data_IF_908596022968
#
_entry.id   IF_908596022968
#
_cell.length_a   1.000
_cell.length_b   1.000
_cell.length_c   1.000
_cell.angle_alpha   90.00
_cell.angle_beta   90.00
_cell.angle_gamma   90.00
#
_symmetry.space_group_name_H-M   'P 1'
#
loop_
_entity.id
_entity.type
_entity.pdbx_description
1 polymer ?
#
# COMPACT_ATOMS: atom_id res chain seq x y z
N UNK A 1 -7.93 -17.67 -29.05
CA UNK A 1 -8.07 -19.07 -29.92
C UNK A 1 -8.98 -20.37 -28.75
N UNK A 2 -8.21 -20.71 -27.63
CA UNK A 2 -8.91 -21.49 -26.62
C UNK A 2 -10.58 -21.67 -26.42
N UNK A 3 -10.91 -20.48 -26.35
CA UNK A 3 -12.56 -19.81 -25.64
C UNK A 3 -13.04 -19.77 -27.12
N UNK A 4 -12.49 -19.58 -28.14
CA UNK A 4 -13.11 -19.25 -29.47
C UNK A 4 -14.25 -20.52 -29.91
N UNK A 5 -13.33 -22.09 -30.08
CA UNK A 5 -13.38 -23.03 -30.56
C UNK A 5 -15.19 -23.80 -29.80
N UNK A 6 -14.97 -23.93 -28.51
CA UNK A 6 -15.98 -24.01 -27.53
C UNK A 6 -17.41 -23.37 -27.68
N UNK A 7 -16.83 -21.70 -28.37
CA UNK A 7 -18.14 -20.98 -28.29
C UNK A 7 -18.39 -21.25 -29.99
N UNK A 8 -18.13 -21.66 -30.86
CA UNK A 8 -18.24 -21.44 -31.34
C UNK A 8 -19.51 -22.77 -31.82
N UNK A 9 -19.44 -23.44 -31.40
CA UNK A 9 -20.18 -24.91 -31.17
C UNK A 9 -21.41 -24.87 -30.68
N UNK A 10 -20.94 -23.62 -29.34
CA UNK A 10 -22.79 -23.25 -28.65
C UNK A 10 -23.40 -22.25 -29.85
N UNK A 11 -22.83 -21.46 -30.52
CA UNK A 11 -23.36 -20.71 -31.46
C UNK A 11 -23.83 -21.32 -31.94
N UNK A 12 -23.76 -22.21 -32.94
CA UNK A 12 -24.17 -23.27 -33.59
C UNK A 12 -25.42 -24.27 -33.46
N UNK A 13 -25.19 -24.67 -32.44
CA UNK A 13 -26.61 -25.46 -31.45
C UNK A 13 -27.57 -24.62 -30.71
N UNK A 14 -27.20 -23.55 -30.18
CA UNK A 14 -28.31 -22.52 -29.01
C UNK A 14 -27.51 -21.11 -29.13
N UNK A 15 -27.68 -20.32 -30.43
CA UNK A 15 -27.07 -19.30 -30.70
C UNK A 15 -28.13 -18.38 -29.62
N UNK A 16 -29.67 -18.66 -28.77
CA UNK A 16 -30.30 -17.66 -28.14
C UNK A 16 -30.06 -17.74 -26.61
N UNK A 17 -29.07 -18.69 -26.42
CA UNK A 17 -28.45 -18.68 -25.04
C UNK A 17 -27.23 -17.67 -24.62
N UNK A 18 -27.09 -16.87 -26.03
CA UNK A 18 -25.73 -16.17 -26.00
C UNK A 18 -25.93 -14.80 -24.92
N UNK A 19 -27.07 -14.31 -24.59
CA UNK A 19 -27.73 -13.43 -24.09
C UNK A 19 -27.15 -13.82 -22.22
N UNK A 20 -27.94 -15.07 -21.92
CA UNK A 20 -27.76 -15.62 -20.66
C UNK A 20 -26.38 -15.87 -20.29
N UNK A 21 -25.31 -16.20 -21.11
CA UNK A 21 -24.34 -16.67 -20.81
C UNK A 21 -22.90 -15.71 -20.36
N UNK A 22 -23.63 -14.18 -21.35
CA UNK A 22 -22.67 -13.08 -20.57
C UNK A 22 -22.77 -12.75 -19.46
N UNK A 23 -24.11 -12.99 -19.20
CA UNK A 23 -24.76 -12.58 -17.43
C UNK A 23 -24.18 -12.95 -16.92
N UNK A 24 -24.20 -14.95 -16.92
CA UNK A 24 -24.21 -15.81 -15.77
C UNK A 24 -22.60 -16.28 -15.79
N UNK A 25 -21.99 -16.42 -17.33
CA UNK A 25 -20.79 -17.10 -17.62
C UNK A 25 -19.74 -16.39 -18.42
N UNK A 26 -19.16 -15.38 -18.45
CA UNK A 26 -18.67 -14.32 -19.24
C UNK A 26 -17.31 -14.63 -19.09
N UNK A 27 -16.58 -15.74 -18.36
CA UNK A 27 -15.61 -16.26 -18.25
C UNK A 27 -14.88 -17.49 -19.73
N UNK A 28 -16.28 -18.03 -20.16
CA UNK A 28 -16.32 -18.88 -21.05
C UNK A 28 -16.54 -18.66 -22.77
N UNK A 29 -16.85 -16.74 -22.44
CA UNK A 29 -17.19 -16.39 -23.85
C UNK A 29 -15.92 -15.64 -24.34
N UNK A 30 -15.77 -15.64 -25.39
CA UNK A 30 -14.69 -14.81 -26.29
C UNK A 30 -14.99 -13.39 -26.34
N UNK A 31 -14.18 -12.55 -26.17
CA UNK A 31 -13.91 -11.10 -25.76
C UNK A 31 -15.06 -9.97 -27.06
N UNK A 32 -15.00 -11.00 -28.19
CA UNK A 32 -16.14 -10.43 -28.72
C UNK A 32 -17.18 -10.06 -28.42
N UNK A 33 -17.70 -10.86 -27.35
CA UNK A 33 -19.10 -10.92 -26.50
C UNK A 33 -19.54 -10.49 -25.58
N UNK A 34 -18.27 -9.70 -25.52
CA UNK A 34 -18.73 -8.96 -23.94
C UNK A 34 -18.77 -7.65 -23.76
N UNK A 35 -19.85 -6.92 -22.91
CA UNK A 35 -20.16 -5.81 -22.65
C UNK A 35 -19.09 -4.75 -23.18
N UNK A 36 -19.15 -3.36 -23.50
CA UNK A 36 -17.85 -2.90 -23.74
C UNK A 36 -17.79 -2.45 -22.32
N UNK A 37 -18.43 -2.20 -21.23
CA UNK A 37 -18.54 -2.21 -19.73
C UNK A 37 -17.94 -3.02 -19.08
N UNK A 38 -17.97 -4.57 -19.54
CA UNK A 38 -17.35 -5.20 -18.68
C UNK A 38 -15.68 -5.30 -19.25
N UNK A 39 -15.55 -5.40 -20.78
CA UNK A 39 -14.22 -5.45 -21.32
C UNK A 39 -13.49 -3.79 -20.12
N UNK A 40 -13.88 -3.41 -20.52
CA UNK A 40 -13.24 -1.67 -19.70
C UNK A 40 -12.95 -1.67 -18.36
N UNK A 41 -14.49 -2.61 -17.72
CA UNK A 41 -13.73 -3.06 -16.18
C UNK A 41 -12.47 -4.09 -16.27
N UNK A 42 -12.26 -5.32 -16.71
CA UNK A 42 -11.16 -5.79 -16.74
C UNK A 42 -9.98 -5.49 -17.09
N UNK A 43 -9.69 -4.44 -18.18
CA UNK A 43 -8.82 -3.85 -18.50
C UNK A 43 -8.42 -2.63 -17.38
N UNK A 44 -9.07 -1.95 -17.17
CA UNK A 44 -8.95 -1.51 -15.15
C UNK A 44 -8.18 -2.01 -14.53
N UNK A 45 -9.14 -3.30 -13.53
CA UNK A 45 -8.36 -4.03 -12.65
C UNK A 45 -6.82 -4.53 -13.16
N UNK A 46 -6.80 -5.31 -14.71
CA UNK A 46 -5.43 -5.81 -15.09
C UNK A 46 -4.39 -4.30 -14.72
N UNK A 47 -4.69 -2.96 -14.95
CA UNK A 47 -4.27 -1.87 -14.98
C UNK A 47 -3.69 -1.60 -13.80
N UNK A 48 -4.59 -1.58 -12.66
CA UNK A 48 -4.79 -1.53 -11.33
C UNK A 48 -3.60 -2.41 -10.94
N UNK A 49 -3.47 -3.73 -11.13
CA UNK A 49 -3.03 -4.70 -10.49
C UNK A 49 -1.17 -4.53 -11.36
N UNK A 50 -0.98 -4.09 -12.38
CA UNK A 50 0.10 -3.75 -12.73
C UNK A 50 0.94 -2.36 -12.04
N UNK A 51 0.16 -0.96 -12.05
CA UNK A 51 0.41 0.01 -10.60
C UNK A 51 1.05 -0.85 -9.59
N UNK A 52 0.43 -1.91 -9.29
CA UNK A 52 0.76 -2.29 -8.23
C UNK A 52 1.90 -2.59 -7.72
N UNK A 53 2.00 -3.54 -8.80
CA UNK A 53 3.39 -4.34 -8.76
C UNK A 53 4.66 -3.49 -9.30
N UNK A 54 3.99 -2.48 -10.10
CA UNK A 54 5.55 -1.43 -10.50
C UNK A 54 5.33 -0.65 -9.15
N UNK A 55 5.07 -0.41 -8.37
CA UNK A 55 5.17 0.25 -6.92
C UNK A 55 5.38 -0.69 -6.07
N UNK A 56 5.23 -1.49 -6.03
CA UNK A 56 6.10 -2.64 -5.20
C UNK A 56 7.69 -2.78 -5.39
N UNK A 57 8.12 -3.38 -6.84
CA UNK A 57 9.23 -3.12 -7.05
C UNK A 57 10.27 -1.77 -6.83
N UNK A 58 9.17 -0.68 -6.84
CA UNK A 58 10.08 0.49 -6.26
C UNK A 58 10.24 0.46 -4.94
N UNK A 59 9.27 0.10 -4.52
CA UNK A 59 9.35 -0.11 -2.48
C UNK A 59 10.47 -0.90 -2.59
N UNK A 60 10.64 -2.27 -2.94
CA UNK A 60 11.31 -3.55 -2.86
C UNK A 60 13.16 -2.70 -2.92
N UNK A 61 13.28 -1.91 -4.12
CA UNK A 61 14.79 -1.69 -4.61
C UNK A 61 14.81 0.11 -3.67
N UNK A 62 14.09 0.36 -3.33
CA UNK A 62 14.30 1.51 -1.87
C UNK A 62 14.27 0.72 -0.50
N UNK A 63 14.07 -0.65 -0.81
CA UNK A 63 13.80 -0.63 0.78
C UNK A 63 15.39 -1.72 0.58
N UNK A 64 16.04 -2.39 -0.07
CA UNK A 64 17.10 -2.77 -0.22
C UNK A 64 18.10 -1.84 -0.42
N UNK A 65 18.15 -0.41 -0.72
CA UNK A 65 19.02 0.40 -0.51
C UNK A 65 19.35 1.27 0.68
N UNK A 66 18.01 1.33 0.86
CA UNK A 66 18.39 1.69 2.97
C UNK A 66 19.01 0.71 3.64
N UNK A 67 18.84 -0.41 3.73
CA UNK A 67 19.24 -1.42 4.10
C UNK A 67 20.41 -1.25 4.20
N UNK A 68 21.15 -1.67 3.11
CA UNK A 68 22.69 -1.66 2.90
C UNK A 68 22.99 -0.31 3.22
N UNK A 69 22.83 0.77 3.01
CA UNK A 69 23.04 2.09 3.84
C UNK A 69 23.26 2.06 5.40
N UNK A 70 22.43 1.10 6.23
CA UNK A 70 21.99 1.07 7.11
C UNK A 70 22.95 -0.03 7.92
N UNK A 71 23.13 -0.40 7.47
CA UNK A 71 24.54 -1.61 7.26
C UNK A 71 25.95 -1.06 8.08
N UNK A 72 26.16 0.10 7.31
CA UNK A 72 27.23 0.94 6.95
C UNK A 72 27.42 2.07 8.38
N UNK A 73 26.27 2.39 9.17
CA UNK A 73 25.91 3.34 10.28
C UNK A 73 25.74 2.67 11.47
N UNK A 74 26.97 2.60 11.97
CA UNK A 74 25.81 2.65 13.69
C UNK A 74 25.32 2.96 14.37
N UNK A 75 23.82 2.85 14.51
CA UNK A 75 23.06 3.30 15.45
C UNK A 75 21.18 3.32 15.61
N UNK A 76 20.99 2.39 14.66
CA UNK A 76 19.68 2.11 14.46
C UNK A 76 19.57 0.75 13.83
N UNK A 77 18.80 -0.09 14.40
CA UNK A 77 18.94 -1.59 13.48
C UNK A 77 17.07 -1.76 12.89
N UNK A 78 17.09 -2.05 12.27
CA UNK A 78 15.89 -2.07 11.25
C UNK A 78 14.56 -2.94 12.56
N UNK A 79 14.94 -3.96 13.37
CA UNK A 79 14.51 -4.43 14.25
C UNK A 79 14.12 -3.66 15.73
N UNK A 80 14.13 -2.70 15.35
CA UNK A 80 14.07 -1.47 16.62
C UNK A 80 12.62 -0.75 16.56
N UNK A 81 12.64 -0.77 14.71
CA UNK A 81 11.08 -0.47 14.49
C UNK A 81 10.16 -1.30 14.49
N UNK A 82 9.91 -2.37 14.82
CA UNK A 82 9.16 -3.51 15.40
C UNK A 82 8.84 -3.49 17.03
N UNK A 83 9.98 -3.05 17.62
CA UNK A 83 9.43 -2.99 18.97
C UNK A 83 8.75 -1.55 19.62
N UNK A 84 7.83 -1.30 19.64
CA UNK A 84 6.74 -0.17 20.13
C UNK A 84 7.85 0.50 21.02
N UNK A 85 8.03 0.13 22.50
CA UNK A 85 8.60 1.05 22.93
C UNK A 85 10.44 1.16 22.51
N UNK A 86 11.14 0.65 21.86
CA UNK A 86 12.05 0.86 21.42
C UNK A 86 11.94 1.96 20.40
N UNK A 87 11.06 2.10 19.26
CA UNK A 87 10.32 2.83 18.25
C UNK A 87 10.14 3.77 18.80
N UNK A 88 9.50 4.61 20.10
CA UNK A 88 9.21 5.41 20.91
C UNK A 88 10.16 5.69 21.24
N UNK A 89 11.55 5.18 21.71
CA UNK A 89 13.02 6.20 22.25
C UNK A 89 13.52 6.88 20.79
N UNK A 90 13.50 5.95 19.32
CA UNK A 90 14.04 6.58 18.39
C UNK A 90 13.48 7.83 18.06
N UNK A 91 12.20 7.77 18.03
CA UNK A 91 11.40 9.09 18.21
C UNK A 91 11.49 10.21 18.74
N UNK A 92 11.38 9.87 19.94
CA UNK A 92 12.43 11.19 21.25
C UNK A 92 13.35 11.79 21.10
N UNK A 93 14.61 10.80 20.38
CA UNK A 93 15.70 11.22 19.90
C UNK A 93 15.88 12.11 18.86
N UNK A 94 15.14 11.40 17.41
CA UNK A 94 15.42 11.98 16.28
C UNK A 94 14.00 12.49 15.82
N UNK A 95 13.20 12.98 16.35
CA UNK A 95 11.85 13.42 16.48
C UNK A 95 11.93 15.23 15.44
N UNK A 96 13.27 15.70 16.01
CA UNK A 96 13.27 17.04 14.87
C UNK A 96 14.16 16.90 13.52
N UNK A 97 14.71 15.55 13.69
CA UNK A 97 14.80 15.43 12.34
C UNK A 97 14.51 14.58 10.96
N UNK A 98 13.37 14.34 11.75
CA UNK A 98 12.42 14.32 10.76
C UNK A 98 11.10 14.52 11.05
N UNK A 99 10.79 16.09 11.41
CA UNK A 99 10.07 17.17 10.92
C UNK A 99 10.22 17.35 9.66
N UNK A 100 8.89 16.89 8.66
CA UNK A 100 8.57 17.14 7.21
C UNK A 100 9.05 18.59 6.90
N UNK A 101 9.53 19.85 7.56
CA UNK A 101 9.78 21.30 7.09
C UNK A 101 12.02 21.20 7.23
N UNK A 102 12.04 20.02 7.93
CA UNK A 102 13.65 19.84 8.08
C UNK A 102 14.13 18.49 6.98
N UNK A 103 13.43 17.80 6.57
CA UNK A 103 13.86 17.15 5.54
C UNK A 103 13.73 17.82 4.31
N UNK A 104 15.04 16.97 3.93
CA UNK A 104 15.94 18.20 2.14
C UNK A 104 14.66 17.53 0.91
N UNK A 105 14.68 17.92 -0.06
CA UNK A 105 14.11 17.68 -1.48
C UNK A 105 14.35 16.53 -1.31
N UNK A 106 15.39 15.89 -1.98
CA UNK A 106 15.53 14.23 -1.97
C UNK A 106 15.25 13.23 -1.26
N UNK A 107 15.50 13.24 0.48
CA UNK A 107 14.17 12.37 0.84
C UNK A 107 12.66 12.90 0.39
N UNK A 108 12.45 13.59 0.93
CA UNK A 108 10.82 13.99 0.41
C UNK A 108 10.27 13.81 -0.34
N UNK A 109 11.04 13.62 -1.61
CA UNK A 109 11.12 13.03 -3.27
C UNK A 109 10.88 11.83 -3.22
N UNK A 110 11.91 10.88 -2.49
CA UNK A 110 11.89 9.66 -2.02
C UNK A 110 10.78 9.16 -1.14
N UNK A 111 9.99 9.82 -0.50
CA UNK A 111 9.11 9.47 0.96
C UNK A 111 8.11 9.80 0.07
N UNK A 112 7.50 10.48 -0.68
CA UNK A 112 6.67 10.43 -1.81
C UNK A 112 6.40 9.60 -3.02
N UNK A 113 7.68 8.84 -3.53
CA UNK A 113 7.68 7.88 -4.27
C UNK A 113 7.54 6.89 -3.73
N UNK A 114 7.68 6.52 -2.74
CA UNK A 114 7.66 4.95 -1.53
C UNK A 114 6.34 5.25 -1.32
N UNK A 115 5.38 6.39 -1.10
CA UNK A 115 4.28 6.28 -0.73
C UNK A 115 2.78 6.04 -1.67
N UNK A 116 3.89 6.11 -3.27
CA UNK A 116 3.22 5.90 -4.39
C UNK A 116 2.15 7.24 -4.71
N UNK A 117 3.04 8.77 -4.14
CA UNK A 117 2.51 10.13 -4.20
C UNK A 117 3.42 10.27 -5.85
N UNK A 118 3.03 11.09 -6.48
CA UNK A 118 4.18 12.35 -6.97
C UNK A 118 5.01 12.81 -6.82
N UNK A 119 6.37 12.58 -7.12
CA UNK A 119 7.72 12.48 -6.36
C UNK A 119 8.32 13.82 -6.67
N UNK A 120 8.01 14.89 -7.75
CA UNK A 120 8.56 15.48 -8.71
C UNK A 120 7.62 17.06 -8.32
N UNK A 121 8.29 17.90 -8.07
CA UNK A 121 8.23 19.81 -7.68
C UNK A 121 9.26 19.70 -6.56
N UNK A 122 8.85 21.35 -6.16
CA UNK A 122 9.84 21.98 -5.34
C UNK A 122 9.85 21.23 -3.98
N UNK A 123 10.66 21.54 -3.15
CA UNK A 123 10.77 21.27 -1.42
C UNK A 123 9.39 21.38 -0.70
N UNK A 124 9.09 22.60 -1.36
CA UNK A 124 7.85 23.01 -0.61
C UNK A 124 6.33 22.56 -0.80
N UNK A 125 6.54 22.29 -2.24
CA UNK A 125 5.32 21.18 -2.88
C UNK A 125 5.18 19.53 -2.54
N UNK A 126 6.33 19.57 -2.40
CA UNK A 126 6.51 17.64 -1.72
C UNK A 126 6.41 17.76 -0.47
N UNK A 127 6.43 18.66 0.58
CA UNK A 127 6.17 18.57 1.62
C UNK A 127 4.61 18.65 2.21
N UNK A 128 4.46 19.73 1.18
CA UNK A 128 2.80 19.73 1.44
C UNK A 128 2.08 18.86 1.10
N UNK A 129 2.64 17.86 -0.12
CA UNK A 129 1.78 16.61 -0.57
C UNK A 129 1.93 15.78 0.18
N UNK A 130 3.05 15.25 0.85
CA UNK A 130 3.20 14.17 1.87
C UNK A 130 2.64 14.53 3.01
N UNK A 131 2.55 15.89 3.78
CA UNK A 131 1.88 16.03 4.83
C UNK A 131 0.45 15.73 4.85
N UNK A 132 -0.29 16.44 3.75
CA UNK A 132 -1.72 16.02 3.16
C UNK A 132 -1.79 14.99 3.46
N UNK A 133 -1.48 13.70 2.57
CA UNK A 133 -1.13 12.36 2.74
C UNK A 133 -1.20 11.45 4.24
N UNK A 134 -0.84 11.99 4.82
CA UNK A 134 -0.29 11.74 5.64
C UNK A 134 -1.59 12.45 6.99
N UNK A 135 -1.97 13.28 6.97
CA UNK A 135 -3.58 13.74 7.97
C UNK A 135 -4.41 12.66 6.85
N UNK A 136 -4.26 12.66 5.39
CA UNK A 136 -5.76 11.39 5.09
C UNK A 136 -5.59 10.28 5.33
N UNK A 137 -4.25 9.62 6.14
CA UNK A 137 -4.14 8.10 6.99
C UNK A 137 -4.33 8.44 8.52
N UNK A 138 -4.09 9.83 9.01
CA UNK A 138 -4.32 9.86 10.26
C UNK A 138 -5.86 9.76 10.64
N UNK A 139 -6.96 10.22 9.87
CA UNK A 139 -8.03 10.45 9.86
C UNK A 139 -8.82 8.88 9.25
N UNK A 140 -8.03 8.36 8.50
CA UNK A 140 -8.33 6.51 8.09
C UNK A 140 -7.90 6.03 9.29
N UNK A 141 -7.11 5.72 10.07
CA UNK A 141 -6.83 5.03 10.87
C UNK A 141 -7.62 5.46 12.33
N UNK A 142 -8.56 6.45 12.84
CA UNK A 142 -8.73 7.22 13.28
C UNK A 142 -10.77 6.34 13.61
N UNK A 143 -10.84 6.32 11.85
CA UNK A 143 -12.29 5.32 11.37
C UNK A 143 -11.79 3.90 11.86
N UNK A 144 -10.66 3.17 11.05
CA UNK A 144 -9.91 1.85 11.34
C UNK A 144 -10.40 1.70 12.80
N UNK A 145 -9.97 2.25 13.86
CA UNK A 145 -9.61 1.95 15.08
C UNK A 145 -11.20 1.78 15.99
N UNK A 146 -11.92 2.25 15.12
CA UNK A 146 -13.25 2.31 15.96
C UNK A 146 -14.25 1.21 15.12
N UNK A 147 -14.10 0.64 13.82
CA UNK A 147 -14.67 -0.59 12.85
C UNK A 147 -13.90 -1.74 13.48
N UNK A 148 -12.77 -1.29 13.50
CA UNK A 148 -11.92 -2.75 14.38
C UNK A 148 -10.95 -3.67 12.68
N UNK A 149 -10.23 -3.82 13.03
CA UNK A 149 -9.09 -4.45 11.49
C UNK A 149 -9.78 -5.74 11.13
N UNK A 150 -10.15 -6.59 12.34
CA UNK A 150 -10.64 -8.02 11.89
C UNK A 150 -11.95 -7.69 11.07
N UNK A 151 -13.00 -6.24 10.96
CA UNK A 151 -13.80 -6.45 10.25
C UNK A 151 -13.91 -5.75 8.85
N UNK A 152 -12.71 -6.28 8.48
CA UNK A 152 -12.03 -5.79 7.25
C UNK A 152 -12.29 -6.71 6.08
N UNK A 153 -12.61 -6.51 4.87
CA UNK A 153 -12.46 -7.58 3.88
C UNK A 153 -10.77 -7.90 3.45
N UNK A 154 -10.85 -8.46 2.62
CA UNK A 154 -9.56 -8.79 2.01
C UNK A 154 -9.15 -7.79 1.17
N UNK A 155 -9.82 -7.15 0.38
CA UNK A 155 -9.58 -5.86 -0.55
C UNK A 155 -9.48 -4.90 0.42
N UNK A 156 -9.61 -4.04 1.37
CA UNK A 156 -9.80 -3.28 1.57
C UNK A 156 -8.61 -3.36 2.87
N UNK A 157 -8.50 -4.33 3.55
CA UNK A 157 -7.36 -5.05 4.05
C UNK A 157 -6.12 -4.67 3.53
N UNK A 158 -5.89 -5.04 1.83
CA UNK A 158 -4.90 -5.03 1.40
C UNK A 158 -4.50 -3.46 1.08
N UNK A 159 -5.94 -2.91 0.53
CA UNK A 159 -5.82 -1.71 0.29
C UNK A 159 -5.08 -0.59 1.51
N UNK A 160 -5.57 -0.98 2.84
CA UNK A 160 -5.52 0.21 3.77
C UNK A 160 -3.78 -0.24 4.32
N UNK A 161 -3.31 -1.56 4.24
CA UNK A 161 -2.15 -1.61 4.40
C UNK A 161 -1.05 -0.80 3.14
N UNK A 162 -1.00 -1.08 2.19
CA UNK A 162 -0.71 -0.57 0.77
C UNK A 162 -0.45 0.66 1.00
N UNK A 163 -1.69 1.73 1.24
CA UNK A 163 -2.10 3.76 1.75
C UNK A 163 -0.65 3.45 2.58
N UNK A 164 -0.92 2.76 3.49
CA UNK A 164 0.42 2.89 4.82
C UNK A 164 2.15 2.47 4.45
N UNK A 165 1.98 2.27 3.16
CA UNK A 165 3.08 2.01 2.89
C UNK A 165 3.80 0.43 3.27
N UNK A 166 2.70 -0.43 3.61
CA UNK A 166 3.06 -1.90 3.50
C UNK A 166 3.39 -2.78 2.64
N UNK A 167 3.51 -4.02 2.56
CA UNK A 167 3.18 -4.94 1.62
C UNK A 167 2.03 -5.32 1.55
N UNK A 168 1.36 -5.71 0.60
CA UNK A 168 -0.35 -6.83 0.46
C UNK A 168 0.41 -7.92 -0.87
N UNK A 169 1.20 -7.44 -1.08
CA UNK A 169 1.36 -8.59 -2.59
C UNK A 169 1.66 -9.69 -2.39
N UNK A 170 1.65 -10.72 -2.33
CA UNK A 170 1.67 -12.32 -2.61
C UNK A 170 1.66 -12.46 -0.28
N UNK A 171 1.23 -11.36 0.32
CA UNK A 171 0.92 -11.36 1.41
C UNK A 171 -0.04 -12.37 2.22
N UNK A 172 0.00 -13.46 2.97
CA UNK A 172 -1.09 -13.87 3.49
C UNK A 172 -1.91 -12.94 4.55
N UNK A 173 -3.49 -12.98 4.31
CA UNK A 173 -4.15 -12.15 4.96
C UNK A 173 -3.89 -11.96 6.57
N UNK A 174 -3.63 -12.82 7.25
CA UNK A 174 -2.94 -12.82 8.68
C UNK A 174 -1.77 -11.95 8.89
N UNK A 175 -0.78 -12.00 8.34
CA UNK A 175 0.57 -10.67 8.34
C UNK A 175 -0.28 -9.60 7.94
N UNK A 176 -0.93 -9.66 6.92
CA UNK A 176 -1.74 -8.12 6.89
C UNK A 176 -2.10 -7.53 8.09
N UNK A 177 -2.95 -8.55 8.41
CA UNK A 177 -3.70 -7.90 10.08
C UNK A 177 -3.06 -7.74 11.22
N UNK A 178 -2.01 -8.51 11.07
CA UNK A 178 -0.56 -7.68 12.25
C UNK A 178 0.14 -6.76 11.71
N UNK A 179 0.55 -6.81 10.79
CA UNK A 179 1.07 -5.55 10.42
C UNK A 179 0.08 -4.16 10.56
N UNK A 180 -0.73 -3.78 10.11
CA UNK A 180 -2.49 -3.42 10.11
C UNK A 180 -2.43 -2.63 11.62
N UNK A 181 -2.40 -3.82 12.50
CA UNK A 181 -2.62 -3.67 13.93
C UNK A 181 -1.95 -3.20 15.00
N UNK A 182 -0.34 -3.54 14.29
CA UNK A 182 0.92 -3.23 14.74
C UNK A 182 1.00 -1.30 14.43
N UNK A 183 0.90 -1.31 12.90
CA UNK A 183 0.42 0.54 13.15
C UNK A 183 -0.05 1.22 13.36
N UNK A 184 -1.54 1.02 13.70
CA UNK A 184 -2.20 1.13 14.48
C UNK A 184 -1.87 1.99 15.95
N UNK A 185 -1.72 0.51 16.52
CA UNK A 185 -1.03 0.69 17.95
C UNK A 185 0.38 2.06 18.10
N UNK A 186 1.25 1.64 16.88
CA UNK A 186 2.18 2.75 16.94
C UNK A 186 1.26 4.19 16.80
N UNK A 187 0.37 4.74 15.46
CA UNK A 187 0.01 5.66 16.13
C UNK A 187 -1.40 6.15 16.55
N UNK A 188 -1.98 4.93 17.37
CA UNK A 188 -2.43 5.75 18.73
C UNK A 188 -2.20 5.93 20.07
N UNK A 189 -0.90 6.02 20.10
CA UNK A 189 0.18 6.10 21.57
C UNK A 189 0.11 7.48 21.16
N UNK A 190 0.23 8.13 19.64
CA UNK A 190 -0.13 9.64 19.81
C UNK A 190 -0.78 10.60 19.80
N UNK A 191 -1.97 9.93 20.33
CA UNK A 191 -3.23 10.78 21.24
C UNK A 191 -2.97 10.55 22.27
N UNK A 192 -2.71 9.62 22.90
CA UNK A 192 -2.93 8.77 24.34
C UNK A 192 -1.72 9.92 25.34
N UNK A 193 -1.49 11.09 24.47
CA UNK A 193 -0.28 12.09 25.78
C UNK A 193 0.90 11.15 25.62
N UNK A 194 1.27 10.45 24.74
CA UNK A 194 2.58 9.48 24.78
C UNK A 194 3.47 10.74 23.25
N UNK A 195 4.73 10.20 23.32
CA UNK A 195 5.47 11.09 22.29
C UNK A 195 5.07 10.38 20.70
N UNK A 196 4.61 11.70 20.04
CA UNK A 196 3.88 11.72 18.68
C UNK A 196 5.24 11.16 17.93
N UNK A 197 5.27 10.53 16.69
CA UNK A 197 5.96 10.01 15.83
C UNK A 197 5.88 10.44 14.97
N UNK A 198 7.09 11.61 14.50
CA UNK A 198 6.68 12.57 13.34
C UNK A 198 6.53 12.08 12.09
N UNK A 199 5.75 12.39 11.29
CA UNK A 199 5.04 11.40 9.95
C UNK A 199 6.51 11.09 8.59
N UNK A 200 7.10 12.14 8.91
CA UNK A 200 9.01 11.80 8.35
C UNK A 200 9.43 10.11 8.61
N UNK A 201 9.52 10.18 9.99
CA UNK A 201 9.92 9.09 10.77
C UNK A 201 8.78 7.92 10.64
N UNK A 202 7.61 8.00 10.56
CA UNK A 202 6.88 6.95 10.07
C UNK A 202 7.45 6.22 8.39
N UNK A 203 6.93 7.06 7.88
CA UNK A 203 7.24 6.93 6.49
C UNK A 203 8.71 6.50 6.35
N UNK A 204 9.93 6.71 6.46
CA UNK A 204 11.57 6.31 7.19
C UNK A 204 11.08 4.94 7.39
N UNK A 205 10.71 4.50 8.59
CA UNK A 205 10.48 3.33 9.24
C UNK A 205 10.05 2.18 8.70
N UNK A 206 9.06 2.53 7.77
CA UNK A 206 8.02 1.47 6.53
C UNK A 206 8.95 1.43 5.56
N UNK A 207 10.01 2.37 5.03
CA UNK A 207 11.09 1.54 4.07
C UNK A 207 11.91 0.62 4.42
N UNK A 208 12.23 0.30 5.78
CA UNK A 208 13.14 -0.63 6.31
C UNK A 208 12.29 -2.06 6.62
N UNK A 209 10.80 -1.63 7.21
CA UNK A 209 9.92 -2.73 7.45
C UNK A 209 9.11 -3.30 6.46
N UNK A 210 9.33 -3.11 5.09
CA UNK A 210 8.73 -3.27 3.98
C UNK A 210 8.33 -4.97 4.04
N UNK A 211 9.41 -5.86 4.48
CA UNK A 211 9.33 -7.02 4.09
C UNK A 211 9.52 -7.76 5.36
N UNK A 212 9.54 -7.15 6.59
CA UNK A 212 9.15 -7.41 7.94
C UNK A 212 8.24 -8.56 8.23
N UNK A 213 8.50 -8.92 9.17
CA UNK A 213 7.74 -10.26 9.91
C UNK A 213 6.91 -9.66 11.11
N UNK A 214 5.66 -9.42 11.18
CA UNK A 214 5.00 -8.72 12.61
C UNK A 214 4.23 -9.22 13.86
#
# INVERSE_FOLDING_TARGET
>A
IIKLIPFGIIFCILPESIPLLVIYVPAMIPSTCLKDSQIVCKIRIIELQKQREKLDKVRQKMTMNVLKSAEQVQGIAPEDFLSLPKFQRIAKHYAYDFDLSRIDRRHLSAYCRFMGLNDYGTQGMLKKRLAKYMDYIEKDDKLLAKEGVDNLDIKELSTAVEERGMRSLNEPEEQMRRALKYWLAVTQNQQSGQIAIPPGLLVFSRMFLLNAKY
#
